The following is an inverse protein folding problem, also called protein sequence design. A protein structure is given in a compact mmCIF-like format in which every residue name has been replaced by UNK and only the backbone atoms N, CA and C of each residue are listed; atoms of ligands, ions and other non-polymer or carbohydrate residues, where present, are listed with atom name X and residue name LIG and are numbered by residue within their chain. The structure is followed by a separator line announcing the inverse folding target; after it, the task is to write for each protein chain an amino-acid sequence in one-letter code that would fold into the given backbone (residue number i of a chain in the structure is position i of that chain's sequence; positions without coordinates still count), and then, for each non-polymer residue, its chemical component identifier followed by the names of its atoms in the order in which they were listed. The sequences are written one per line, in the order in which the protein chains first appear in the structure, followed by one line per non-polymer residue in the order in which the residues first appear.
data_IF_011138173096
#
_entry.id   IF_011138173096
#
_cell.length_a   1.000
_cell.length_b   1.000
_cell.length_c   1.000
_cell.angle_alpha   90.00
_cell.angle_beta   90.00
_cell.angle_gamma   90.00
#
_symmetry.space_group_name_H-M   'P 1'
#
loop_
_entity.id
_entity.type
_entity.pdbx_description
1 polymer ?
#
# COMPACT_ATOMS: atom_id res chain seq x y z
N UNK A 1 -61.78 -63.02 24.24
CA UNK A 1 -60.82 -62.32 25.11
C UNK A 1 -61.28 -60.43 24.47
N UNK A 2 -62.11 -60.12 25.39
CA UNK A 2 -62.17 -58.48 24.94
C UNK A 2 -62.57 -57.68 25.93
N UNK A 3 -62.16 -56.25 25.93
CA UNK A 3 -62.82 -55.71 27.16
C UNK A 3 -61.92 -54.03 26.79
N UNK A 4 -63.49 -53.76 26.63
CA UNK A 4 -63.50 -52.09 25.91
C UNK A 4 -63.05 -51.50 27.25
N UNK A 5 -62.47 -50.27 26.95
CA UNK A 5 -62.90 -49.00 27.33
C UNK A 5 -63.08 -48.41 28.60
N UNK A 6 -62.47 -47.63 29.78
CA UNK A 6 -62.93 -46.49 29.61
C UNK A 6 -62.08 -45.24 30.23
N UNK A 7 -62.52 -43.92 30.22
CA UNK A 7 -61.77 -42.55 30.00
C UNK A 7 -61.55 -42.27 31.16
N UNK A 8 -60.19 -41.34 31.77
CA UNK A 8 -60.16 -40.98 32.81
C UNK A 8 -59.45 -39.31 32.29
N UNK A 9 -60.31 -38.51 32.76
CA UNK A 9 -59.39 -36.81 31.98
C UNK A 9 -58.99 -36.31 33.46
N UNK A 10 -57.56 -36.15 33.24
CA UNK A 10 -57.07 -34.98 33.99
C UNK A 10 -56.75 -33.82 33.40
N UNK A 11 -57.16 -32.52 34.40
CA UNK A 11 -56.69 -31.22 34.27
C UNK A 11 -55.92 -30.66 33.81
N UNK A 12 -55.96 -30.26 32.97
CA UNK A 12 -54.42 -28.86 32.68
C UNK A 12 -54.96 -28.06 33.41
N UNK A 13 -54.02 -27.42 34.59
CA UNK A 13 -54.31 -26.29 35.28
C UNK A 13 -52.65 -25.61 35.23
N UNK A 14 -52.44 -24.60 34.19
CA UNK A 14 -51.34 -24.00 34.13
C UNK A 14 -50.27 -23.48 35.34
N UNK A 15 -49.04 -23.99 34.79
CA UNK A 15 -47.65 -23.32 35.63
C UNK A 15 -47.53 -22.17 34.66
N UNK A 16 -47.71 -21.16 34.75
CA UNK A 16 -46.96 -19.85 34.11
C UNK A 16 -45.83 -20.19 33.93
N UNK A 17 -45.54 -20.11 32.51
CA UNK A 17 -44.03 -19.58 31.87
C UNK A 17 -43.83 -18.16 32.39
N UNK A 18 -43.27 -18.20 33.07
CA UNK A 18 -42.03 -17.06 33.34
C UNK A 18 -40.80 -16.79 32.59
N UNK A 19 -41.44 -16.49 31.01
CA UNK A 19 -40.40 -16.12 30.11
C UNK A 19 -39.20 -15.13 30.98
N UNK A 20 -38.20 -15.93 31.40
CA UNK A 20 -37.01 -15.71 31.67
C UNK A 20 -36.27 -14.59 30.45
N UNK A 21 -36.66 -13.30 29.57
CA UNK A 21 -36.08 -13.06 29.21
C UNK A 21 -34.18 -12.53 29.49
N UNK A 22 -33.84 -13.61 29.52
CA UNK A 22 -31.94 -13.06 29.61
C UNK A 22 -32.16 -12.21 28.67
N UNK A 23 -31.85 -10.87 29.22
CA UNK A 23 -30.87 -9.51 28.62
C UNK A 23 -29.72 -10.25 28.39
N UNK A 24 -29.17 -10.84 27.20
CA UNK A 24 -28.35 -10.60 26.69
C UNK A 24 -27.45 -9.37 27.01
N UNK A 25 -27.06 -8.92 27.94
CA UNK A 25 -25.80 -7.94 28.05
C UNK A 25 -24.98 -8.15 26.70
N UNK A 26 -25.01 -7.75 25.48
CA UNK A 26 -24.28 -7.64 24.63
C UNK A 26 -22.81 -6.76 25.72
N UNK A 27 -21.68 -7.66 25.80
CA UNK A 27 -20.77 -6.87 26.58
C UNK A 27 -20.04 -6.12 25.18
N UNK A 28 -19.90 -5.20 25.05
CA UNK A 28 -19.20 -4.84 24.35
C UNK A 28 -17.88 -5.55 24.13
N UNK A 29 -17.22 -6.22 23.56
CA UNK A 29 -15.56 -6.57 23.76
C UNK A 29 -15.16 -5.47 23.57
N UNK A 30 -14.83 -4.72 24.88
CA UNK A 30 -13.94 -3.36 24.23
C UNK A 30 -11.97 -4.04 24.30
N UNK A 31 -12.30 -3.83 22.94
CA UNK A 31 -11.07 -4.03 22.04
C UNK A 31 -9.36 -3.59 22.94
N UNK A 32 -8.64 -4.08 23.16
CA UNK A 32 -7.22 -3.83 23.43
C UNK A 32 -7.50 -2.10 23.39
N UNK A 33 -7.30 -1.81 25.03
CA UNK A 33 -7.23 -0.51 25.20
C UNK A 33 -6.28 0.39 24.73
N UNK A 34 -5.41 -0.18 23.82
CA UNK A 34 -3.84 0.09 24.51
C UNK A 34 -3.09 -0.22 23.15
N UNK A 35 -3.22 -0.97 22.27
CA UNK A 35 -2.84 -0.91 20.98
C UNK A 35 -3.86 -0.57 19.96
N UNK A 36 -3.27 0.34 18.81
CA UNK A 36 -3.59 0.76 17.70
C UNK A 36 -2.65 -0.04 16.35
N UNK A 37 -2.82 -0.77 15.97
CA UNK A 37 -2.22 -1.10 14.46
C UNK A 37 -2.56 -0.26 13.32
N UNK A 38 -1.40 0.67 13.03
CA UNK A 38 -1.63 2.11 12.20
C UNK A 38 -0.79 1.34 10.90
N UNK A 39 -1.26 1.28 9.77
CA UNK A 39 -0.54 1.66 8.53
C UNK A 39 0.09 2.03 8.27
N UNK A 40 1.07 3.11 8.53
CA UNK A 40 1.42 4.47 8.01
C UNK A 40 2.50 4.61 6.97
N UNK A 41 1.88 4.97 5.95
CA UNK A 41 3.04 5.36 4.56
C UNK A 41 3.49 6.89 4.68
N UNK A 42 4.64 5.93 5.47
CA UNK A 42 5.50 7.45 6.38
C UNK A 42 6.17 7.98 4.93
N UNK A 43 5.74 9.36 4.92
CA UNK A 43 6.56 10.73 4.06
C UNK A 43 6.71 10.26 2.88
N UNK A 44 7.72 11.02 2.19
CA UNK A 44 8.36 11.06 0.96
C UNK A 44 7.95 10.33 -0.08
N UNK A 45 6.28 10.45 -0.38
CA UNK A 45 5.83 10.42 -1.50
C UNK A 45 5.74 11.53 -2.07
N UNK A 46 5.67 11.45 -3.37
CA UNK A 46 5.33 12.59 -4.04
C UNK A 46 3.62 11.61 -4.54
N UNK A 47 2.77 12.59 -4.12
CA UNK A 47 1.06 11.94 -4.81
C UNK A 47 1.62 11.33 -6.23
N UNK A 48 1.01 10.47 -6.34
CA UNK A 48 1.04 9.67 -7.95
C UNK A 48 0.75 10.48 -9.21
N UNK A 49 -0.33 11.89 -8.71
CA UNK A 49 -0.63 12.31 -9.85
C UNK A 49 -0.16 13.96 -10.17
N UNK A 50 1.01 13.88 -9.65
CA UNK A 50 2.49 15.02 -9.42
C UNK A 50 3.44 14.33 -10.34
N UNK A 51 3.23 14.62 -11.77
CA UNK A 51 4.38 14.73 -13.00
C UNK A 51 5.25 14.96 -12.36
N UNK A 52 5.32 16.13 -11.58
CA UNK A 52 6.65 16.46 -11.32
C UNK A 52 7.47 16.32 -10.01
N UNK A 53 7.80 15.29 -9.56
CA UNK A 53 8.18 15.19 -8.54
C UNK A 53 9.43 15.50 -8.14
N UNK A 54 9.87 16.56 -7.81
CA UNK A 54 11.39 16.72 -7.57
C UNK A 54 12.15 16.16 -6.38
N UNK A 55 13.42 16.52 -6.14
CA UNK A 55 14.26 15.47 -5.22
C UNK A 55 13.66 16.43 -3.93
N UNK A 56 13.65 17.38 -3.97
CA UNK A 56 13.38 18.08 -2.43
C UNK A 56 11.76 18.02 -1.91
N UNK A 57 10.74 17.58 -2.52
CA UNK A 57 9.69 16.70 -2.41
C UNK A 57 9.98 15.56 -1.94
N UNK A 58 10.80 14.70 -1.96
CA UNK A 58 10.95 13.04 -1.18
C UNK A 58 12.14 13.15 -0.38
N UNK A 59 12.80 13.98 -0.14
CA UNK A 59 14.16 14.14 0.56
C UNK A 59 13.27 14.73 1.91
N UNK A 60 13.65 13.95 3.04
CA UNK A 60 12.96 14.53 4.43
C UNK A 60 13.90 14.40 5.61
N UNK A 61 14.10 15.03 6.59
CA UNK A 61 14.61 14.98 7.53
C UNK A 61 14.04 14.12 8.60
N UNK A 62 14.66 13.48 9.56
CA UNK A 62 14.15 12.09 10.20
C UNK A 62 13.17 12.52 11.43
N UNK A 63 13.10 14.09 11.49
CA UNK A 63 11.88 14.58 12.05
C UNK A 63 10.48 14.93 11.20
N UNK A 64 10.68 15.26 10.13
CA UNK A 64 10.01 15.30 8.89
C UNK A 64 9.08 13.65 8.48
N UNK A 65 9.85 13.20 8.39
CA UNK A 65 9.58 12.05 8.38
C UNK A 65 9.19 11.13 9.44
N UNK A 66 9.37 11.26 10.35
CA UNK A 66 8.81 10.87 11.82
C UNK A 66 7.61 11.16 12.06
N UNK A 67 7.15 12.78 11.81
CA UNK A 67 5.48 13.08 12.00
C UNK A 67 4.75 12.76 10.71
N UNK A 68 5.24 12.45 9.83
CA UNK A 68 4.61 11.91 8.58
C UNK A 68 4.49 10.44 8.95
N UNK A 69 4.87 9.47 10.07
CA UNK A 69 4.82 8.62 9.77
C UNK A 69 3.84 7.97 11.19
N UNK A 70 3.46 9.33 11.96
CA UNK A 70 2.32 9.54 12.91
C UNK A 70 1.03 10.25 12.46
N UNK A 71 1.41 10.76 11.47
CA UNK A 71 0.14 11.73 10.71
C UNK A 71 -0.68 10.61 10.57
N UNK A 72 -2.53 10.57 10.38
CA UNK A 72 -3.30 9.41 10.10
C UNK A 72 -4.23 10.69 8.43
N UNK A 73 -4.43 10.45 7.94
CA UNK A 73 -5.57 11.03 7.07
C UNK A 73 -6.67 10.64 6.76
N UNK A 74 -7.66 10.99 7.67
CA UNK A 74 -8.88 11.28 7.52
C UNK A 74 -9.57 10.84 6.72
N UNK A 75 -8.58 10.81 5.49
CA UNK A 75 -9.42 10.40 4.57
C UNK A 75 -9.35 9.74 3.64
N UNK A 76 -8.96 8.25 4.64
CA UNK A 76 -9.29 6.80 4.40
C UNK A 76 -10.47 6.83 3.61
N UNK A 77 -10.63 7.21 2.70
CA UNK A 77 -11.67 6.42 1.55
C UNK A 77 -11.39 4.60 1.61
N UNK A 78 -11.69 3.76 2.12
CA UNK A 78 -11.89 2.57 2.52
C UNK A 78 -11.35 1.66 1.38
N UNK A 79 -9.97 1.51 1.46
CA UNK A 79 -9.12 0.81 0.51
C UNK A 79 -9.54 -0.74 1.18
N UNK A 80 -10.67 -1.17 0.82
CA UNK A 80 -11.10 -2.87 1.14
C UNK A 80 -10.32 -2.49 -0.53
N UNK A 81 -9.68 -3.80 -0.55
CA UNK A 81 -9.42 -4.95 -1.80
C UNK A 81 -10.46 -4.81 -2.49
N UNK A 82 -10.83 -3.62 -4.02
CA UNK A 82 -11.91 -4.85 -3.82
C UNK A 82 -11.93 -6.12 -4.70
N UNK A 83 -12.32 -7.00 -4.50
CA UNK A 83 -12.65 -8.27 -4.54
C UNK A 83 -12.04 -8.63 -6.29
N UNK A 84 -10.77 -9.51 -5.99
CA UNK A 84 -10.74 -10.29 -7.91
C UNK A 84 -10.56 -9.46 -8.91
N UNK A 85 -9.34 -8.68 -9.14
CA UNK A 85 -9.05 -8.54 -10.20
C UNK A 85 -8.42 -9.89 -11.01
N UNK A 86 -9.28 -10.60 -11.92
CA UNK A 86 -9.00 -11.43 -12.69
C UNK A 86 -8.29 -10.76 -14.10
N UNK A 87 -6.93 -11.04 -14.04
CA UNK A 87 -6.28 -10.29 -15.42
C UNK A 87 -6.58 -11.34 -16.56
N UNK A 88 -7.78 -10.90 -17.27
CA UNK A 88 -8.30 -11.97 -18.31
C UNK A 88 -7.47 -10.89 -19.30
N UNK A 89 -6.53 -10.99 -19.94
CA UNK A 89 -6.09 -10.75 -21.11
C UNK A 89 -6.89 -10.91 -22.53
N UNK A 90 -7.18 -9.89 -23.26
CA UNK A 90 -8.94 -9.72 -24.19
C UNK A 90 -7.65 -8.81 -25.02
N UNK A 91 -7.92 -9.80 -26.01
CA UNK A 91 -7.38 -9.38 -27.23
C UNK A 91 -8.66 -8.29 -28.08
N UNK A 92 -8.55 -6.97 -28.50
CA UNK A 92 -9.85 -6.18 -28.77
C UNK A 92 -8.99 -5.55 -30.07
N UNK A 93 -9.68 -5.82 -31.17
CA UNK A 93 -9.80 -5.09 -32.24
C UNK A 93 -10.68 -3.85 -32.05
N UNK A 94 -10.20 -2.39 -32.67
CA UNK A 94 -10.55 -1.39 -32.58
C UNK A 94 -11.84 -1.32 -33.94
N UNK A 95 -12.82 -0.69 -33.40
CA UNK A 95 -14.00 -0.28 -34.67
C UNK A 95 -14.06 1.19 -34.66
N UNK A 96 -14.36 1.76 -35.65
CA UNK A 96 -14.30 3.22 -35.86
C UNK A 96 -15.68 3.69 -35.89
N UNK A 97 -16.33 4.74 -35.11
CA UNK A 97 -17.45 5.32 -35.90
C UNK A 97 -17.89 6.63 -35.29
N UNK A 98 -16.84 7.79 -36.11
CA UNK A 98 -17.80 9.25 -35.60
C UNK A 98 -19.04 9.21 -35.73
N UNK A 99 -19.71 10.55 -34.77
CA UNK A 99 -20.88 11.14 -35.03
C UNK A 99 -20.52 12.49 -33.55
N UNK A 100 -20.68 13.36 -34.83
CA UNK A 100 -20.65 14.97 -33.82
C UNK A 100 -21.97 15.35 -33.87
N UNK A 101 -22.51 16.31 -32.61
CA UNK A 101 -23.28 16.90 -32.52
C UNK A 101 -23.09 18.24 -31.57
N UNK A 102 -23.18 19.25 -32.09
CA UNK A 102 -22.95 20.81 -31.36
C UNK A 102 -24.20 21.36 -30.52
N UNK A 103 -24.56 21.87 -29.27
CA UNK A 103 -25.54 22.93 -28.81
C UNK A 103 -24.47 23.76 -27.93
N UNK A 104 -24.77 24.94 -27.93
CA UNK A 104 -24.66 26.02 -27.20
C UNK A 104 -25.46 26.31 -26.28
N UNK A 105 -25.43 26.72 -24.80
CA UNK A 105 -26.31 27.30 -23.90
C UNK A 105 -25.85 27.60 -22.58
N UNK A 106 -25.31 29.79 -22.60
CA UNK A 106 -25.24 30.31 -21.70
C UNK A 106 -25.84 30.11 -20.53
N UNK A 107 -24.68 31.18 -19.91
CA UNK A 107 -24.69 31.98 -18.62
C UNK A 107 -24.95 31.62 -16.93
N UNK A 108 -24.32 31.11 -16.07
CA UNK A 108 -24.65 30.78 -14.96
C UNK A 108 -24.02 31.46 -13.75
N UNK A 109 -24.56 32.25 -13.32
CA UNK A 109 -24.01 33.12 -12.00
C UNK A 109 -22.87 32.76 -10.71
N UNK A 110 -21.65 32.90 -10.83
CA UNK A 110 -21.05 32.08 -10.23
C UNK A 110 -21.01 32.77 -8.75
N UNK A 111 -21.95 31.82 -7.84
CA UNK A 111 -21.90 31.93 -6.07
C UNK A 111 -20.12 31.60 -5.40
N UNK A 112 -19.69 32.62 -5.23
CA UNK A 112 -17.85 32.47 -4.70
C UNK A 112 -18.47 31.68 -3.58
N UNK A 113 -18.58 30.88 -2.92
CA UNK A 113 -18.86 30.45 -1.90
C UNK A 113 -17.15 29.61 -1.62
N UNK A 114 -16.34 30.48 -0.75
CA UNK A 114 -14.91 29.74 -0.62
C UNK A 114 -15.28 28.84 0.95
N UNK A 115 -15.74 27.80 0.76
CA UNK A 115 -15.09 26.70 1.58
C UNK A 115 -14.04 26.26 2.15
N UNK A 116 -13.50 26.63 2.57
CA UNK A 116 -12.23 26.31 3.23
C UNK A 116 -12.07 25.32 4.17
N UNK A 117 -12.60 24.05 4.09
CA UNK A 117 -12.66 22.82 5.20
C UNK A 117 -11.14 22.53 5.68
N UNK A 118 -11.00 22.68 6.36
CA UNK A 118 -10.05 22.96 7.32
C UNK A 118 -9.69 21.70 7.61
N UNK A 119 -9.50 20.62 7.17
CA UNK A 119 -9.14 18.68 7.48
C UNK A 119 -7.95 18.96 8.60
N UNK A 120 -8.16 18.80 9.67
CA UNK A 120 -7.39 18.17 11.12
C UNK A 120 -7.18 17.30 10.41
N UNK A 121 -6.10 17.29 10.03
CA UNK A 121 -5.22 15.68 10.22
C UNK A 121 -4.83 15.54 11.87
N UNK A 122 -4.71 14.41 11.60
CA UNK A 122 -5.01 13.87 13.41
C UNK A 122 -3.49 13.20 13.40
N UNK A 123 -2.77 13.59 14.60
CA UNK A 123 -1.32 13.24 14.11
C UNK A 123 -1.17 12.61 15.42
N UNK A 124 -0.66 11.27 15.88
CA UNK A 124 -0.44 10.57 17.16
C UNK A 124 0.46 11.04 17.48
N UNK A 125 0.13 11.34 18.92
CA UNK A 125 1.61 11.51 20.13
C UNK A 125 2.35 10.62 20.03
N UNK A 126 3.46 10.89 20.20
CA UNK A 126 4.97 10.31 19.85
C UNK A 126 4.75 9.27 21.03
N UNK A 127 4.82 9.61 22.26
CA UNK A 127 4.83 8.65 23.11
C UNK A 127 3.63 7.62 23.17
N UNK A 128 2.83 7.20 22.28
CA UNK A 128 1.72 6.44 22.49
C UNK A 128 2.21 5.41 20.75
N UNK A 129 3.46 5.72 20.43
CA UNK A 129 4.03 4.64 19.45
C UNK A 129 4.87 3.98 20.11
N UNK A 130 4.98 2.75 20.69
CA UNK A 130 5.69 1.97 20.83
C UNK A 130 6.52 0.59 20.39
N UNK A 131 6.29 0.29 19.35
CA UNK A 131 7.01 -0.96 18.24
C UNK A 131 6.82 -0.14 16.99
N UNK A 132 7.76 -0.65 16.08
CA UNK A 132 7.54 -0.36 15.02
C UNK A 132 7.59 -2.12 13.80
N UNK A 133 6.67 -2.17 13.25
CA UNK A 133 7.01 -3.32 11.70
C UNK A 133 7.83 -3.07 10.49
N UNK A 134 8.92 -2.99 9.95
CA UNK A 134 9.55 -2.72 9.19
C UNK A 134 9.20 -3.92 8.02
N UNK A 135 8.29 -4.01 7.15
CA UNK A 135 8.44 -4.33 5.68
C UNK A 135 8.99 -4.28 4.48
N UNK A 136 10.07 -5.38 4.19
CA UNK A 136 10.92 -5.25 3.13
C UNK A 136 10.44 -5.87 1.58
N UNK A 137 10.07 -5.47 0.82
CA UNK A 137 10.35 -5.95 -0.38
C UNK A 137 10.96 -6.48 -1.36
N UNK A 138 11.56 -6.97 -2.56
CA UNK A 138 12.14 -6.87 -3.55
C UNK A 138 12.18 -5.55 -4.07
N UNK A 139 13.54 -4.87 -4.39
CA UNK A 139 13.32 -3.51 -4.91
C UNK A 139 12.96 -3.87 -6.24
N UNK A 140 13.49 -4.44 -7.00
CA UNK A 140 13.08 -4.75 -8.48
C UNK A 140 11.59 -5.35 -8.31
N UNK A 141 11.00 -5.80 -7.50
CA UNK A 141 9.41 -6.47 -7.42
C UNK A 141 8.96 -5.01 -6.93
N UNK A 142 9.06 -4.25 -6.21
CA UNK A 142 8.78 -2.76 -5.32
C UNK A 142 8.64 -1.81 -7.11
N UNK A 143 9.60 -1.83 -7.53
CA UNK A 143 9.41 -0.17 -8.34
C UNK A 143 8.92 -0.87 -9.35
N UNK A 144 8.48 -1.94 -9.98
CA UNK A 144 8.00 -2.31 -11.46
C UNK A 144 6.39 -2.25 -10.22
N UNK A 145 5.83 -2.92 -9.78
CA UNK A 145 4.66 -2.64 -9.04
C UNK A 145 4.15 -1.43 -9.03
N UNK A 146 4.96 -0.23 -8.87
CA UNK A 146 4.65 1.02 -9.00
C UNK A 146 4.47 1.36 -10.15
N UNK A 147 5.13 1.40 -11.60
CA UNK A 147 4.64 1.41 -12.20
C UNK A 147 3.40 0.51 -13.11
N UNK A 148 2.81 -0.48 -12.91
CA UNK A 148 1.59 -1.21 -12.58
C UNK A 148 0.73 -0.32 -12.02
N UNK A 149 0.86 0.44 -10.76
CA UNK A 149 0.03 0.92 -10.07
C UNK A 149 -0.49 2.26 -10.99
N UNK A 150 0.47 3.11 -11.03
CA UNK A 150 0.17 3.95 -12.34
C UNK A 150 -0.32 3.98 -13.39
N UNK A 151 0.29 2.78 -13.94
CA UNK A 151 -0.52 1.87 -15.21
C UNK A 151 -1.75 2.08 -14.77
N UNK A 152 -2.50 1.19 -13.78
CA UNK A 152 -3.79 0.94 -13.59
C UNK A 152 -4.67 2.41 -13.13
N UNK A 153 -3.92 3.11 -12.37
CA UNK A 153 -4.92 4.43 -12.34
C UNK A 153 -4.95 5.28 -13.39
N UNK A 154 -3.92 5.81 -14.03
CA UNK A 154 -4.62 5.78 -15.63
C UNK A 154 -5.43 5.43 -16.41
N UNK A 155 -5.48 4.06 -16.27
CA UNK A 155 -6.34 3.25 -16.97
C UNK A 155 -8.08 3.67 -16.44
N UNK A 156 -8.16 3.49 -15.31
CA UNK A 156 -9.37 3.78 -14.41
C UNK A 156 -9.66 5.01 -15.02
N UNK A 157 -8.88 6.21 -14.65
CA UNK A 157 -9.22 7.65 -14.80
C UNK A 157 -9.49 8.24 -16.52
N UNK A 158 -9.51 7.47 -17.25
CA UNK A 158 -9.48 7.02 -18.78
C UNK A 158 -10.84 6.61 -18.72
N UNK A 159 -11.26 5.85 -18.31
CA UNK A 159 -12.82 4.89 -18.07
C UNK A 159 -13.49 5.80 -17.45
N UNK A 160 -13.27 6.48 -16.32
CA UNK A 160 -14.29 7.30 -15.54
C UNK A 160 -14.66 8.78 -16.15
N UNK A 161 -13.88 9.40 -17.16
CA UNK A 161 -13.97 10.70 -17.55
C UNK A 161 -14.68 10.94 -18.50
N UNK A 162 -15.18 9.82 -18.92
CA UNK A 162 -16.60 9.35 -20.18
C UNK A 162 -17.66 10.60 -20.32
N UNK A 163 -17.73 11.52 -18.93
CA UNK A 163 -18.55 13.19 -18.45
C UNK A 163 -17.72 14.25 -18.86
N UNK A 164 -16.59 14.06 -19.15
CA UNK A 164 -16.18 15.24 -18.38
C UNK A 164 -14.43 15.76 -19.39
N UNK A 165 -14.95 16.92 -19.84
CA UNK A 165 -14.41 17.98 -21.35
C UNK A 165 -13.52 17.26 -21.88
N UNK A 166 -13.09 17.48 -23.37
CA UNK A 166 -11.95 16.97 -23.78
C UNK A 166 -10.28 17.16 -23.72
N UNK A 167 -9.80 17.52 -22.72
CA UNK A 167 -8.79 17.77 -22.21
C UNK A 167 -7.88 16.87 -21.57
N UNK A 168 -8.48 16.48 -20.37
CA UNK A 168 -8.37 15.16 -19.63
C UNK A 168 -8.06 14.09 -19.78
N UNK A 169 -9.29 13.70 -20.75
CA UNK A 169 -9.27 12.55 -20.99
C UNK A 169 -8.16 12.20 -22.42
N UNK A 170 -7.08 13.01 -22.82
CA UNK A 170 -6.55 13.29 -23.94
C UNK A 170 -5.05 12.72 -23.55
N UNK A 171 -5.11 13.44 -21.81
CA UNK A 171 -3.71 13.37 -21.18
C UNK A 171 -3.32 11.88 -20.84
N UNK A 172 -4.44 10.99 -20.08
CA UNK A 172 -4.44 9.63 -19.90
C UNK A 172 -4.10 8.51 -21.12
N UNK A 173 -4.92 9.15 -22.34
CA UNK A 173 -4.91 8.30 -23.29
C UNK A 173 -3.49 8.41 -23.85
N UNK A 174 -2.87 9.33 -24.14
CA UNK A 174 -1.66 9.58 -24.53
C UNK A 174 -0.64 8.94 -23.36
N UNK A 175 -0.63 9.19 -22.38
CA UNK A 175 0.23 8.50 -21.36
C UNK A 175 0.50 6.94 -21.54
N UNK A 176 -0.94 6.32 -21.16
CA UNK A 176 -1.41 5.03 -21.57
C UNK A 176 -0.71 4.31 -23.04
N UNK A 177 -0.48 5.17 -24.19
CA UNK A 177 -0.05 4.91 -25.13
C UNK A 177 2.05 4.92 -24.88
N UNK A 178 2.52 6.05 -24.16
CA UNK A 178 3.74 6.04 -24.16
C UNK A 178 4.19 4.43 -23.60
N UNK A 179 3.43 4.61 -22.32
CA UNK A 179 3.74 3.42 -21.37
C UNK A 179 2.67 2.27 -21.29
N UNK A 180 2.64 1.42 -22.28
CA UNK A 180 1.82 0.03 -22.17
C UNK A 180 2.65 -0.63 -21.69
N UNK A 181 1.47 -1.27 -21.24
CA UNK A 181 1.64 -2.27 -19.34
C UNK A 181 2.60 -3.66 -19.97
N UNK A 182 3.54 -3.23 -20.61
CA UNK A 182 5.02 -4.24 -20.43
C UNK A 182 5.93 -3.77 -20.74
N UNK A 183 7.03 -4.52 -20.82
CA UNK A 183 8.68 -3.92 -20.26
C UNK A 183 8.94 -2.65 -21.28
N UNK A 184 8.74 -2.65 -22.24
CA UNK A 184 8.82 -1.25 -23.21
C UNK A 184 8.52 -0.30 -22.29
N UNK A 185 7.75 0.12 -22.17
CA UNK A 185 6.53 0.92 -21.50
C UNK A 185 6.94 1.18 -20.18
N UNK A 186 7.63 0.58 -19.36
CA UNK A 186 8.29 0.68 -18.37
C UNK A 186 9.60 1.42 -18.11
N UNK A 187 10.36 0.79 -19.24
CA UNK A 187 11.78 1.55 -19.60
C UNK A 187 11.22 2.92 -19.84
N UNK A 188 10.04 3.23 -20.61
CA UNK A 188 9.31 4.68 -21.19
C UNK A 188 9.04 5.50 -19.82
N UNK A 189 8.52 4.43 -18.75
CA UNK A 189 7.93 5.44 -17.63
C UNK A 189 9.04 5.47 -16.90
N UNK A 190 10.29 4.93 -16.49
CA UNK A 190 11.50 5.26 -16.02
C UNK A 190 12.28 6.64 -17.18
N UNK A 191 12.11 6.16 -18.42
CA UNK A 191 12.84 7.66 -18.78
C UNK A 191 12.00 9.17 -18.48
N UNK A 192 10.57 9.04 -18.63
CA UNK A 192 9.44 10.29 -18.76
C UNK A 192 9.70 10.78 -17.11
N UNK A 193 9.76 9.42 -16.17
CA UNK A 193 10.16 10.03 -14.39
C UNK A 193 11.63 10.88 -14.31
N UNK A 194 12.62 10.35 -15.25
CA UNK A 194 13.69 10.75 -15.48
C UNK A 194 14.15 12.29 -15.97
N UNK A 195 13.30 12.17 -17.42
CA UNK A 195 14.16 13.37 -18.64
C UNK A 195 13.24 14.37 -18.22
N UNK A 196 12.16 14.48 -16.97
CA UNK A 196 12.02 15.85 -16.81
C UNK A 196 12.92 16.48 -15.71
N UNK A 197 13.98 16.00 -15.60
CA UNK A 197 15.27 16.21 -14.61
C UNK A 197 16.78 16.60 -15.36
N UNK A 198 16.78 17.06 -16.33
CA UNK A 198 17.90 17.07 -17.28
C UNK A 198 17.98 18.61 -16.92
N UNK A 199 16.93 19.54 -16.28
CA UNK A 199 17.85 20.72 -15.57
C UNK A 199 18.24 20.26 -14.40
N UNK A 200 19.40 20.84 -14.44
CA UNK A 200 21.24 21.42 -13.59
C UNK A 200 20.62 21.62 -12.36
N UNK A 201 19.11 22.07 -12.34
CA UNK A 201 18.74 22.27 -10.48
C UNK A 201 19.04 20.69 -10.46
N UNK A 202 18.84 19.67 -9.87
CA UNK A 202 19.00 18.24 -10.08
C UNK A 202 20.44 17.73 -9.10
N UNK A 203 21.36 17.99 -10.18
CA UNK A 203 22.97 17.73 -9.65
C UNK A 203 23.23 18.98 -8.29
N UNK A 204 22.41 20.35 -8.66
CA UNK A 204 22.51 21.38 -7.49
C UNK A 204 21.95 20.62 -5.90
N UNK A 205 21.18 20.39 -6.23
CA UNK A 205 19.94 20.16 -5.40
C UNK A 205 20.79 18.57 -4.29
N UNK A 206 20.68 17.51 -5.23
CA UNK A 206 20.84 16.10 -5.09
C UNK A 206 22.81 16.05 -4.80
N UNK A 207 23.28 17.17 -4.98
CA UNK A 207 25.08 17.18 -4.38
C UNK A 207 25.27 17.63 -3.30
N UNK A 208 24.17 18.22 -2.16
CA UNK A 208 24.12 18.13 -1.04
C UNK A 208 23.65 17.07 -0.40
N UNK A 209 23.06 16.58 -0.63
CA UNK A 209 22.44 15.11 -0.20
C UNK A 209 23.14 13.88 -0.61
N UNK A 210 23.73 13.92 -2.04
CA UNK A 210 24.31 12.44 -2.38
C UNK A 210 25.61 13.28 -2.91
N UNK A 211 26.69 12.02 -2.61
CA UNK A 211 28.23 11.87 -2.87
C UNK A 211 28.37 11.52 -4.57
N UNK A 212 29.59 12.40 -4.84
CA UNK A 212 29.89 12.18 -6.34
C UNK A 212 30.09 11.19 -6.77
N UNK A 213 30.42 9.96 -5.55
CA UNK A 213 30.26 8.69 -6.09
C UNK A 213 29.03 7.71 -6.18
N UNK A 214 27.77 8.47 -5.29
CA UNK A 214 26.18 7.69 -5.18
C UNK A 214 26.05 8.53 -6.96
N UNK A 215 26.35 9.49 -7.55
CA UNK A 215 26.30 10.47 -8.90
C UNK A 215 26.97 10.01 -9.80
N UNK A 216 27.88 9.22 -10.03
CA UNK A 216 28.32 8.36 -11.04
C UNK A 216 27.67 6.75 -11.37
N UNK A 217 26.98 6.31 -9.64
CA UNK A 217 26.16 4.70 -10.26
C UNK A 217 25.39 5.23 -10.65
N UNK A 218 24.30 6.37 -9.67
CA UNK A 218 22.78 6.38 -10.73
C UNK A 218 22.91 6.90 -11.87
N UNK A 219 23.78 6.83 -12.94
CA UNK A 219 23.87 7.27 -13.98
C UNK A 219 23.82 5.58 -14.94
N UNK A 220 24.31 5.28 -14.68
CA UNK A 220 23.94 3.51 -14.64
C UNK A 220 22.67 2.83 -14.65
N UNK A 221 21.89 3.38 -13.68
CA UNK A 221 20.91 2.74 -13.47
C UNK A 221 19.79 3.21 -13.81
N UNK A 222 18.78 2.30 -14.73
CA UNK A 222 17.62 2.26 -14.99
C UNK A 222 16.65 3.06 -13.68
N UNK A 223 15.56 4.02 -13.79
CA UNK A 223 14.95 4.39 -13.25
C UNK A 223 15.12 4.61 -11.68
N UNK A 224 17.00 4.96 -11.66
CA UNK A 224 17.73 5.73 -10.48
C UNK A 224 16.79 6.06 -9.75
N UNK A 225 15.95 7.17 -10.11
CA UNK A 225 14.96 8.00 -8.79
C UNK A 225 14.34 7.48 -8.12
N UNK A 226 13.73 6.07 -8.61
CA UNK A 226 12.91 4.94 -7.95
C UNK A 226 13.76 4.26 -7.33
N UNK A 227 14.52 3.97 -7.27
CA UNK A 227 15.76 3.03 -6.43
C UNK A 227 16.30 3.98 -5.22
N UNK A 228 16.27 5.07 -5.89
CA UNK A 228 16.89 6.21 -4.81
C UNK A 228 15.75 6.49 -3.32
N UNK A 229 14.47 6.67 -4.39
CA UNK A 229 13.42 7.22 -3.07
C UNK A 229 13.04 5.80 -2.26
N UNK A 230 13.39 4.62 -2.86
CA UNK A 230 13.41 3.11 -2.11
C UNK A 230 14.10 2.75 -1.00
N UNK A 231 15.64 3.34 -1.68
CA UNK A 231 16.56 2.80 -0.50
C UNK A 231 16.85 4.36 0.61
N UNK A 232 16.15 5.74 0.47
CA UNK A 232 16.14 6.29 1.55
C UNK A 232 15.13 6.04 2.26
N UNK A 233 14.11 5.91 1.76
CA UNK A 233 12.53 5.64 2.88
C UNK A 233 13.07 4.25 3.48
N UNK A 234 14.13 3.19 3.45
CA UNK A 234 14.14 2.37 4.47
C UNK A 234 15.15 2.70 5.07
N UNK A 235 16.39 4.01 4.96
CA UNK A 235 17.15 4.71 5.21
C UNK A 235 16.30 5.50 6.71
N UNK A 236 15.58 6.41 6.03
CA UNK A 236 14.49 6.95 7.22
C UNK A 236 14.00 5.96 7.90
N UNK A 237 13.87 5.48 7.86
CA UNK A 237 13.00 4.69 8.59
C UNK A 237 13.70 3.70 9.59
N UNK A 238 14.88 3.18 9.02
CA UNK A 238 15.76 2.44 10.23
C UNK A 238 16.55 3.68 11.24
N UNK A 239 16.63 4.95 10.44
CA UNK A 239 17.11 5.85 11.71
C UNK A 239 15.87 6.08 12.71
N UNK A 240 14.67 6.64 12.38
CA UNK A 240 13.62 6.72 12.92
C UNK A 240 13.54 5.69 14.33
N UNK A 241 13.34 4.48 13.68
CA UNK A 241 13.63 3.64 14.77
C UNK A 241 14.37 3.06 15.85
N UNK A 242 15.76 3.71 15.50
CA UNK A 242 16.92 3.56 16.46
C UNK A 242 17.28 4.76 17.05
N UNK A 243 16.96 6.12 16.26
CA UNK A 243 16.56 7.07 17.12
C UNK A 243 15.27 7.31 18.31
N UNK A 244 14.39 6.44 17.81
CA UNK A 244 13.08 6.37 19.23
C UNK A 244 13.22 4.96 20.22
N UNK A 245 14.24 4.74 19.63
CA UNK A 245 14.76 3.22 20.93
C UNK A 245 13.20 2.43 20.63
N UNK A 246 13.01 2.19 19.54
CA UNK A 246 11.64 1.35 19.68
C UNK A 246 11.79 -0.18 18.98
N UNK A 247 11.14 -1.07 19.96
CA UNK A 247 11.25 -2.58 19.52
C UNK A 247 10.59 -2.59 18.24
N UNK A 248 11.79 -3.50 17.51
CA UNK A 248 10.98 -3.54 15.97
C UNK A 248 11.39 -4.75 15.47
N UNK A 249 10.89 -5.27 14.65
CA UNK A 249 11.20 -6.42 13.72
C UNK A 249 10.79 -6.07 12.12
N UNK A 250 11.83 -6.62 11.58
CA UNK A 250 11.43 -6.86 9.90
C UNK A 250 10.51 -8.09 9.61
N UNK A 251 9.83 -8.01 8.14
CA UNK A 251 8.72 -8.85 7.57
C UNK A 251 9.28 -8.73 6.22
N UNK A 252 9.24 -9.89 5.65
CA UNK A 252 9.95 -9.98 4.29
C UNK A 252 8.42 -10.20 3.49
N UNK A 253 8.18 -9.01 2.27
CA UNK A 253 7.04 -9.24 1.79
C UNK A 253 6.62 -10.53 1.07
N UNK A 254 7.84 -11.23 0.66
CA UNK A 254 7.77 -12.52 -0.22
C UNK A 254 7.60 -14.00 0.84
N UNK A 255 7.86 -13.40 2.08
CA UNK A 255 7.32 -14.64 3.32
C UNK A 255 5.78 -14.59 3.17
N UNK A 256 5.11 -14.00 3.13
CA UNK A 256 3.84 -13.87 2.86
C UNK A 256 3.56 -15.16 2.00
N UNK A 257 4.06 -15.05 0.98
CA UNK A 257 3.92 -16.31 -0.25
C UNK A 257 4.37 -17.70 0.42
N UNK A 258 5.19 -17.90 1.16
CA UNK A 258 6.37 -18.84 1.61
C UNK A 258 6.05 -19.39 2.65
N UNK A 259 5.33 -18.62 3.84
CA UNK A 259 5.25 -19.15 5.28
C UNK A 259 4.03 -17.93 5.86
N UNK A 260 2.62 -17.74 5.65
CA UNK A 260 1.99 -16.87 5.53
C UNK A 260 1.97 -17.25 7.23
N UNK A 261 1.50 -18.17 7.69
CA UNK A 261 1.45 -18.92 9.00
C UNK A 261 2.36 -17.99 10.45
N UNK A 262 3.88 -18.57 9.40
CA UNK A 262 4.80 -18.46 10.35
C UNK A 262 4.83 -16.55 10.48
N UNK A 263 4.85 -15.63 9.39
CA UNK A 263 4.60 -14.40 9.44
C UNK A 263 3.70 -14.09 10.37
N UNK A 264 2.40 -14.30 10.57
CA UNK A 264 1.27 -14.50 11.00
C UNK A 264 1.74 -14.31 12.85
N UNK A 265 2.09 -15.50 13.28
CA UNK A 265 2.67 -16.11 14.39
C UNK A 265 3.52 -15.26 15.17
N UNK A 266 4.37 -14.56 14.49
CA UNK A 266 5.67 -13.74 14.48
C UNK A 266 5.33 -12.15 14.80
N UNK A 267 4.65 -11.61 14.07
CA UNK A 267 4.00 -10.50 14.06
C UNK A 267 3.09 -10.47 15.33
N UNK A 268 1.36 -11.26 15.38
CA UNK A 268 0.92 -11.47 16.25
C UNK A 268 1.79 -11.82 17.73
N UNK A 269 2.24 -12.02 18.05
CA UNK A 269 3.65 -12.71 19.28
C UNK A 269 4.47 -10.99 19.40
N UNK A 270 5.08 -10.65 18.24
CA UNK A 270 5.51 -9.03 18.28
C UNK A 270 4.57 -8.25 18.89
N UNK A 271 3.36 -8.62 18.75
CA UNK A 271 2.34 -7.34 18.56
C UNK A 271 1.97 -7.52 20.13
N UNK A 272 2.26 -8.79 21.01
CA UNK A 272 1.73 -9.27 22.17
C UNK A 272 0.23 -9.39 22.16
N UNK A 273 -0.43 -9.69 20.63
CA UNK A 273 -1.46 -9.91 20.66
C UNK A 273 -1.72 -11.01 21.26
N UNK A 274 -2.70 -11.46 21.94
CA UNK A 274 -2.79 -12.81 22.61
C UNK A 274 -4.30 -12.82 21.77
N UNK A 275 -3.79 -14.25 20.71
CA UNK A 275 -5.01 -14.56 19.87
C UNK A 275 -5.78 -16.02 20.95
N UNK A 276 -5.81 -15.84 22.18
CA UNK A 276 -6.19 -16.65 22.82
C UNK A 276 -7.53 -16.51 24.10
N UNK A 277 -7.97 -15.22 23.78
CA UNK A 277 -9.05 -14.98 24.63
C UNK A 277 -10.34 -15.90 24.39
N UNK A 278 -10.07 -16.81 23.29
CA UNK A 278 -10.83 -18.11 23.79
C UNK A 278 -10.86 -18.78 24.79
N UNK A 279 -11.45 -19.47 25.31
CA UNK A 279 -11.71 -20.28 26.65
C UNK A 279 -10.64 -21.67 26.76
N UNK A 280 -10.96 -21.97 25.21
CA UNK A 280 -9.86 -22.56 24.82
C UNK A 280 -8.22 -23.53 24.76
N UNK A 281 -7.66 -22.11 24.94
CA UNK A 281 -6.19 -22.04 25.17
C UNK A 281 -5.31 -22.66 24.07
N UNK A 282 -6.09 -21.96 22.58
CA UNK A 282 -5.36 -22.73 21.56
C UNK A 282 -4.86 -21.59 20.91
N UNK A 283 -4.08 -21.53 20.69
CA UNK A 283 -3.08 -20.39 20.41
C UNK A 283 -2.20 -20.11 18.52
N UNK A 284 -3.42 -21.02 18.01
CA UNK A 284 -2.93 -21.35 16.57
C UNK A 284 -4.14 -20.09 15.81
N UNK A 285 -3.81 -19.76 14.54
CA UNK A 285 -4.43 -18.72 13.86
C UNK A 285 -5.12 -19.96 12.62
N UNK A 286 -6.25 -19.92 12.82
CA UNK A 286 -6.64 -21.14 12.17
C UNK A 286 -6.31 -20.45 10.80
N UNK A 287 -5.79 -22.09 9.59
CA UNK A 287 -5.60 -21.44 8.54
C UNK A 287 -6.48 -20.83 7.46
N UNK A 288 -7.87 -21.12 7.79
CA UNK A 288 -9.02 -21.13 7.09
C UNK A 288 -9.85 -19.86 7.42
N UNK A 289 -9.00 -19.11 7.86
CA UNK A 289 -9.34 -17.36 8.50
C UNK A 289 -8.62 -16.48 7.77
N UNK A 290 -7.29 -17.11 6.94
CA UNK A 290 -6.28 -15.83 6.49
C UNK A 290 -6.73 -15.98 5.03
N UNK A 291 -6.89 -15.12 4.56
CA UNK A 291 -7.03 -14.43 2.70
C UNK A 291 -6.25 -15.74 2.40
N UNK A 292 -6.20 -15.89 1.29
CA UNK A 292 -5.28 -16.53 0.48
C UNK A 292 -4.12 -15.77 -0.12
N UNK A 293 -3.51 -15.37 0.29
CA UNK A 293 -2.31 -14.71 -0.28
C UNK A 293 -1.97 -15.02 -1.56
N UNK A 294 -2.07 -14.89 -2.63
CA UNK A 294 -1.92 -14.66 -3.91
C UNK A 294 -0.33 -13.99 -4.12
N UNK A 295 0.85 -14.47 -4.06
CA UNK A 295 1.78 -13.89 -4.56
C UNK A 295 2.43 -14.76 -6.51
N UNK A 296 2.20 -13.54 -6.70
CA UNK A 296 2.36 -13.79 -8.04
C UNK A 296 2.41 -13.31 -9.30
N UNK A 297 3.62 -12.18 -8.94
CA UNK A 297 4.37 -11.40 -9.94
C UNK A 297 6.15 -10.92 -9.17
N UNK A 298 6.99 -12.28 -10.01
CA UNK A 298 8.42 -11.60 -10.27
C UNK A 298 8.57 -10.94 -11.58
N UNK A 299 9.41 -9.60 -11.50
CA UNK A 299 9.28 -8.98 -12.67
C UNK A 299 11.15 -9.27 -13.01
N UNK A 300 11.46 -10.21 -12.63
CA UNK A 300 13.08 -10.23 -13.68
C UNK A 300 13.24 -10.04 -14.93
N UNK A 301 12.10 -10.23 -15.43
CA UNK A 301 12.28 -10.20 -17.15
C UNK A 301 12.56 -8.65 -17.50
N UNK A 302 12.23 -7.57 -16.47
CA UNK A 302 12.30 -6.16 -16.61
C UNK A 302 13.25 -5.64 -16.92
N UNK A 303 14.57 -6.54 -16.29
CA UNK A 303 15.64 -5.94 -16.00
C UNK A 303 17.23 -6.69 -16.65
N UNK A 304 18.20 -6.72 -17.23
CA UNK A 304 19.57 -7.34 -17.31
C UNK A 304 19.84 -7.38 -16.24
N UNK A 305 20.72 -8.64 -16.93
CA UNK A 305 21.35 -9.15 -15.31
C UNK A 305 23.04 -7.71 -15.21
N UNK A 306 23.13 -7.41 -16.29
CA UNK A 306 24.05 -5.49 -15.93
C UNK A 306 23.07 -4.84 -15.52
N UNK A 307 21.94 -4.26 -15.64
CA UNK A 307 21.40 -3.14 -14.70
C UNK A 307 20.84 -3.93 -13.56
N UNK A 308 20.56 -5.37 -12.98
CA UNK A 308 20.72 -6.10 -11.63
C UNK A 308 22.45 -5.57 -10.63
N UNK A 309 23.05 -6.32 -11.31
CA UNK A 309 24.43 -5.96 -10.84
C UNK A 309 24.27 -4.53 -10.50
N UNK A 310 23.93 -3.61 -12.23
CA UNK A 310 24.51 -1.55 -11.01
C UNK A 310 23.58 -1.39 -10.17
N UNK A 311 22.33 -1.42 -9.71
CA UNK A 311 21.04 -1.68 -9.32
C UNK A 311 21.41 -1.98 -7.77
N UNK A 312 22.19 -3.30 -7.22
CA UNK A 312 22.81 -3.55 -6.47
C UNK A 312 24.23 -2.96 -5.98
N UNK A 313 24.90 -2.76 -6.81
CA UNK A 313 26.12 -1.55 -6.21
C UNK A 313 25.82 -0.71 -6.09
N UNK A 314 24.69 0.30 -6.47
CA UNK A 314 23.98 1.30 -6.19
C UNK A 314 23.75 1.25 -4.64
N UNK A 315 22.60 0.29 -4.45
CA UNK A 315 21.67 0.00 -3.00
C UNK A 315 23.07 -0.14 -2.06
N UNK A 316 23.92 -1.12 -2.72
CA UNK A 316 24.97 -0.95 -1.29
C UNK A 316 25.46 -0.10 -0.97
N UNK A 317 26.01 0.93 -2.06
CA UNK A 317 26.77 2.16 -1.45
C UNK A 317 25.96 3.10 -0.91
N UNK A 318 24.55 3.04 -1.25
CA UNK A 318 23.64 3.96 -0.08
C UNK A 318 22.78 3.77 1.10
N UNK A 319 22.71 2.21 0.87
CA UNK A 319 21.81 1.58 2.57
C UNK A 319 22.50 1.68 3.40
N UNK A 320 22.07 2.02 4.90
CA UNK A 320 22.35 2.18 6.02
C UNK A 320 23.18 0.70 6.42
N UNK A 321 24.22 0.65 7.19
CA UNK A 321 24.46 -0.96 6.82
C UNK A 321 23.26 -2.00 7.71
N UNK A 322 21.97 -1.61 8.60
CA UNK A 322 21.08 -2.27 8.80
C UNK A 322 20.24 -2.56 7.41
N UNK A 323 20.56 -1.69 6.60
CA UNK A 323 19.08 -1.41 5.51
C UNK A 323 19.66 -2.27 4.40
N UNK A 324 21.21 -2.24 4.54
CA UNK A 324 21.70 -3.57 3.59
C UNK A 324 21.46 -4.56 4.14
N UNK A 325 22.09 -5.04 5.50
CA UNK A 325 21.78 -6.47 6.10
C UNK A 325 20.49 -7.00 5.90
N UNK A 326 19.27 -6.30 5.79
CA UNK A 326 17.85 -6.75 5.51
C UNK A 326 18.15 -7.17 3.61
N UNK A 327 18.16 -6.23 3.08
CA UNK A 327 18.19 -5.77 1.56
C UNK A 327 19.03 -7.14 1.23
N UNK A 328 19.90 -7.09 1.32
CA UNK A 328 20.61 -8.74 1.32
C UNK A 328 19.94 -10.22 1.07
N UNK A 329 19.06 -10.19 1.72
CA UNK A 329 17.82 -11.04 1.78
C UNK A 329 17.66 -11.59 0.79
N UNK A 330 16.80 -10.87 -0.51
CA UNK A 330 16.65 -10.73 -1.59
C UNK A 330 17.84 -11.11 -2.49
N UNK A 331 19.54 -10.98 -2.28
CA UNK A 331 20.40 -11.61 -3.49
C UNK A 331 20.46 -13.06 -3.05
N UNK A 332 19.82 -13.60 -1.73
CA UNK A 332 20.27 -15.30 -1.67
C UNK A 332 19.22 -15.90 -1.72
N UNK A 333 18.35 -15.49 -2.09
CA UNK A 333 17.05 -15.77 -2.65
C UNK A 333 17.03 -16.40 -3.92
N UNK A 334 17.57 -16.19 -4.53
CA UNK A 334 17.65 -15.87 -6.19
C UNK A 334 18.48 -17.32 -6.83
N UNK A 335 19.11 -18.24 -6.08
CA UNK A 335 19.57 -19.32 -6.78
C UNK A 335 18.96 -20.64 -6.20
#
# INVERSE_FOLDING_TARGET
GMGEEEKETTNLRGAADDDIVAEEEEEEEEGPSELVVTVTHCGGRCPHASINCHPQDYIETYESFEQACRTTSSTSTSFLPSSTFTTTESDDKEEDSNQKQAAKDEDDDGFEGDTTQSSSSNIYPSNKVTKGIHLYRNPFNNIVSQYRAAYAEHKLEQSSSSSSSNSETKTHKAWLKTHANNKAGFVSWCHDEMDHDEDILHEEALSKFITLEIMVKLKNVPCHAEFYRYVQFHNLVSEVLEFRELDSIVVYYEEYGDDLMGVADRLSSFLEYDVNDDETGTTTVEEDVLPSFVYGNTYEDYFTKEQTDAIWDLIESMAHPTVWKNMKYYLSSGD
#
